data_IF_021357469567
#
_entry.id   IF_021357469567
#
_cell.length_a   1.000
_cell.length_b   1.000
_cell.length_c   1.000
_cell.angle_alpha   90.00
_cell.angle_beta   90.00
_cell.angle_gamma   90.00
#
_symmetry.space_group_name_H-M   'P 1'
#
loop_
_entity.id
_entity.type
_entity.pdbx_description
1 polymer ?
#
# COMPACT_ATOMS: atom_id res chain seq x y z
N UNK A 1 -8.61 22.83 1.44
CA UNK A 1 -8.41 21.81 0.29
C UNK A 1 -6.87 21.41 0.71
N UNK A 2 -6.06 22.28 1.67
CA UNK A 2 -5.25 21.67 2.55
C UNK A 2 -4.24 22.71 3.19
N UNK A 3 -3.52 22.26 4.83
CA UNK A 3 -3.66 22.84 5.79
C UNK A 3 -1.42 22.85 5.79
N UNK A 4 -0.65 23.24 5.70
CA UNK A 4 0.31 23.33 6.46
C UNK A 4 0.65 24.02 7.94
N UNK A 5 0.75 23.17 8.78
CA UNK A 5 1.01 23.22 10.36
C UNK A 5 2.10 23.88 10.41
N UNK A 6 3.45 23.74 9.86
CA UNK A 6 3.86 24.63 10.14
C UNK A 6 5.41 24.93 8.58
N UNK A 7 5.46 26.02 8.23
CA UNK A 7 6.13 26.28 7.06
C UNK A 7 7.81 25.73 7.44
N UNK A 8 7.92 26.14 8.55
CA UNK A 8 9.39 26.09 8.07
C UNK A 8 9.93 24.60 8.26
N UNK A 9 8.87 23.38 8.45
CA UNK A 9 9.83 22.09 8.45
C UNK A 9 9.64 21.58 7.06
N UNK A 10 9.06 22.63 5.95
CA UNK A 10 9.20 22.52 4.66
C UNK A 10 10.41 22.61 3.98
N UNK A 11 11.42 21.82 3.20
CA UNK A 11 12.54 21.45 2.55
C UNK A 11 12.21 21.03 1.45
N UNK A 12 13.47 21.03 0.62
CA UNK A 12 14.05 20.95 -0.80
C UNK A 12 12.83 19.11 -0.37
N UNK A 13 12.79 18.71 -1.52
CA UNK A 13 11.91 17.09 -1.91
C UNK A 13 12.86 17.10 -3.35
N UNK A 14 13.87 16.02 -2.98
CA UNK A 14 14.45 14.92 -4.36
C UNK A 14 14.00 13.56 -4.15
N UNK A 15 13.55 13.04 -3.26
CA UNK A 15 12.30 12.15 -3.55
C UNK A 15 10.99 12.23 -2.49
N UNK A 16 10.31 11.33 -3.66
CA UNK A 16 8.95 11.07 -2.72
C UNK A 16 8.66 9.69 -2.80
N UNK A 17 8.32 9.20 -1.88
CA UNK A 17 7.69 7.91 -1.50
C UNK A 17 5.98 7.93 -1.55
N UNK A 18 5.59 7.24 -2.05
CA UNK A 18 4.12 6.91 -2.00
C UNK A 18 3.13 5.74 -1.30
N UNK A 19 2.20 6.08 -0.51
CA UNK A 19 1.24 5.14 -0.74
C UNK A 19 0.92 4.86 -2.03
N UNK A 20 0.07 3.24 -2.32
CA UNK A 20 -0.47 3.22 -3.69
C UNK A 20 -2.07 3.45 -3.92
N UNK A 21 -2.58 2.56 -3.03
CA UNK A 21 -4.22 1.88 -2.85
C UNK A 21 -4.24 3.50 -1.86
N UNK A 22 -5.52 3.80 -2.62
CA UNK A 22 -6.24 5.07 -1.71
C UNK A 22 -5.74 6.50 -2.03
N UNK A 23 -4.48 5.93 -2.29
CA UNK A 23 -3.72 7.80 -2.42
C UNK A 23 -3.34 8.51 -4.07
N UNK A 24 -2.72 7.45 -4.57
CA UNK A 24 -2.79 7.63 -5.86
C UNK A 24 -3.71 7.09 -7.16
N UNK A 25 -4.44 5.93 -6.55
CA UNK A 25 -5.30 4.96 -7.19
C UNK A 25 -6.83 6.15 -7.60
N UNK A 26 -7.22 5.80 -8.66
CA UNK A 26 -8.87 6.34 -8.79
C UNK A 26 -10.28 5.01 -8.33
N UNK A 27 -11.29 5.43 -8.51
CA UNK A 27 -12.36 4.42 -7.91
C UNK A 27 -12.12 3.35 -8.83
N UNK A 28 -11.40 3.06 -9.59
CA UNK A 28 -11.40 1.83 -10.23
C UNK A 28 -9.79 0.97 -10.18
N UNK A 29 -9.54 1.77 -8.93
CA UNK A 29 -8.33 0.61 -8.15
C UNK A 29 -6.73 1.06 -9.28
N UNK A 30 -6.88 1.98 -10.47
CA UNK A 30 -6.15 1.90 -11.21
C UNK A 30 -4.98 3.49 -10.90
N UNK A 31 -3.83 3.49 -11.24
CA UNK A 31 -3.39 4.92 -10.83
C UNK A 31 -3.77 5.83 -11.64
N UNK A 32 -4.07 7.31 -11.07
CA UNK A 32 -4.57 8.17 -11.51
C UNK A 32 -3.93 9.01 -12.55
N UNK A 33 -4.78 9.37 -14.06
CA UNK A 33 -3.66 9.53 -14.83
C UNK A 33 -3.16 10.67 -14.68
N UNK A 34 -3.72 11.74 -14.08
CA UNK A 34 -3.23 13.57 -13.70
C UNK A 34 -2.32 12.87 -12.47
N UNK A 35 -2.46 12.23 -12.11
CA UNK A 35 -1.24 12.14 -10.88
C UNK A 35 0.09 11.70 -11.53
N UNK A 36 -0.03 10.80 -12.27
CA UNK A 36 0.60 9.99 -13.17
C UNK A 36 1.64 10.69 -14.19
N UNK A 37 0.63 11.81 -14.80
CA UNK A 37 1.60 12.90 -15.63
C UNK A 37 2.47 13.28 -14.90
N UNK A 38 1.96 13.76 -13.61
CA UNK A 38 2.67 14.86 -12.68
C UNK A 38 4.15 13.99 -11.92
N UNK A 39 3.93 12.81 -11.81
CA UNK A 39 4.46 11.70 -11.08
C UNK A 39 5.72 11.88 -12.60
N UNK A 40 5.50 11.24 -13.94
CA UNK A 40 6.19 11.24 -14.87
C UNK A 40 7.58 12.16 -14.91
N UNK A 41 6.58 13.68 -14.69
CA UNK A 41 7.04 15.47 -15.18
C UNK A 41 8.12 15.72 -13.88
N UNK A 42 7.79 15.19 -12.47
CA UNK A 42 9.03 15.19 -11.69
C UNK A 42 10.26 14.41 -11.71
N UNK A 43 10.08 13.22 -12.35
CA UNK A 43 10.86 12.52 -12.61
C UNK A 43 11.83 13.00 -13.40
N UNK A 44 11.39 13.36 -14.61
CA UNK A 44 11.98 14.02 -16.29
C UNK A 44 13.04 15.29 -15.46
N UNK A 45 12.56 15.80 -14.20
CA UNK A 45 12.97 16.94 -13.41
C UNK A 45 13.88 16.41 -12.58
N UNK A 46 14.27 15.11 -12.52
CA UNK A 46 14.98 14.40 -11.36
C UNK A 46 14.84 14.08 -9.96
N UNK A 47 13.58 14.14 -9.92
CA UNK A 47 12.92 13.78 -8.72
C UNK A 47 12.84 12.22 -8.50
N UNK A 48 13.28 11.31 -7.40
CA UNK A 48 13.17 10.23 -7.58
C UNK A 48 11.49 9.72 -6.82
N UNK A 49 10.90 8.83 -7.50
CA UNK A 49 10.20 7.86 -6.60
C UNK A 49 9.91 6.52 -5.96
N UNK A 50 9.66 6.37 -4.98
CA UNK A 50 9.42 4.87 -4.29
C UNK A 50 7.50 4.49 -3.99
N UNK A 51 7.45 4.06 -4.92
CA UNK A 51 5.68 3.02 -4.64
C UNK A 51 5.79 2.03 -3.41
N UNK A 52 5.31 2.13 -2.27
CA UNK A 52 5.20 1.11 -1.19
C UNK A 52 3.84 0.39 -1.11
N UNK A 53 3.60 -0.93 -1.34
CA UNK A 53 2.41 -1.02 -0.93
C UNK A 53 2.40 -2.49 -0.11
N UNK A 54 1.30 -2.93 0.56
CA UNK A 54 1.03 -3.96 0.97
C UNK A 54 0.49 -5.15 -0.60
N UNK A 55 -0.02 -4.55 -1.33
CA UNK A 55 -0.43 -5.56 -2.63
C UNK A 55 0.99 -6.15 -2.67
N UNK A 56 0.34 -7.47 -3.73
CA UNK A 56 0.96 -8.15 -4.48
C UNK A 56 1.68 -7.47 -5.64
N UNK A 57 2.82 -8.14 -6.53
CA UNK A 57 3.89 -7.66 -7.21
C UNK A 57 2.73 -7.84 -8.48
N UNK A 58 2.04 -8.47 -8.60
CA UNK A 58 1.11 -9.01 -10.28
C UNK A 58 0.14 -7.77 -10.45
N UNK A 59 -0.44 -7.03 -9.23
CA UNK A 59 -1.99 -6.37 -8.81
C UNK A 59 -1.09 -4.92 -9.58
N UNK A 60 0.51 -4.33 -8.66
CA UNK A 60 1.00 -3.16 -9.07
C UNK A 60 1.67 -3.13 -10.75
N UNK A 61 2.05 -4.14 -11.36
CA UNK A 61 2.20 -3.99 -12.27
C UNK A 61 1.12 -3.40 -13.49
N UNK A 62 -0.21 -4.82 -12.77
CA UNK A 62 -1.41 -4.45 -13.90
C UNK A 62 -1.89 -3.18 -14.04
N UNK A 63 -1.71 -2.50 -12.24
CA UNK A 63 -2.51 -1.42 -11.86
C UNK A 63 -2.11 0.25 -11.99
N UNK A 64 -0.77 -0.49 -12.17
CA UNK A 64 0.13 1.13 -11.82
C UNK A 64 1.17 1.00 -12.59
N UNK A 65 1.89 0.22 -12.88
CA UNK A 65 3.47 0.57 -13.71
C UNK A 65 2.72 0.25 -15.37
N UNK A 66 2.21 -0.70 -15.78
CA UNK A 66 1.42 -0.80 -17.28
C UNK A 66 0.77 0.71 -17.11
N UNK A 67 -0.60 0.93 -16.70
CA UNK A 67 -0.82 2.18 -16.79
C UNK A 67 0.24 3.34 -17.20
N UNK A 68 1.03 3.34 -16.06
CA UNK A 68 2.43 4.73 -16.47
C UNK A 68 2.72 4.54 -17.66
N UNK A 69 3.16 3.09 -18.24
CA UNK A 69 3.49 3.50 -19.15
C UNK A 69 3.14 3.86 -20.33
N UNK A 70 1.60 3.70 -20.36
CA UNK A 70 1.19 4.91 -21.58
C UNK A 70 1.43 6.14 -21.86
N UNK A 71 2.41 6.61 -20.46
CA UNK A 71 2.84 8.23 -20.59
C UNK A 71 3.90 8.44 -21.51
N UNK A 72 3.99 9.56 -22.38
CA UNK A 72 5.29 10.00 -23.06
C UNK A 72 6.08 10.31 -22.14
N UNK A 73 7.15 9.65 -21.89
CA UNK A 73 8.74 10.12 -20.69
C UNK A 73 9.15 8.52 -20.38
N UNK A 74 7.93 7.78 -19.96
CA UNK A 74 7.96 7.04 -18.88
C UNK A 74 9.25 6.20 -19.44
N UNK A 75 9.74 5.61 -20.83
CA UNK A 75 10.94 5.12 -21.23
C UNK A 75 12.43 5.73 -20.58
N UNK A 76 12.23 6.98 -20.35
CA UNK A 76 13.80 8.19 -20.17
C UNK A 76 13.05 8.05 -18.56
N UNK A 77 12.29 7.67 -17.40
CA UNK A 77 12.16 7.51 -16.58
C UNK A 77 11.79 6.78 -15.80
N UNK A 78 11.75 5.68 -15.87
CA UNK A 78 11.99 4.06 -15.06
C UNK A 78 13.16 3.78 -14.55
N UNK A 79 14.19 4.33 -14.69
CA UNK A 79 15.42 4.31 -13.27
C UNK A 79 15.14 5.57 -12.35
N UNK A 80 14.69 6.21 -12.02
CA UNK A 80 13.64 7.19 -11.21
C UNK A 80 13.33 6.50 -10.44
N UNK A 81 11.67 5.49 -10.84
CA UNK A 81 10.81 4.62 -10.09
C UNK A 81 11.61 3.41 -9.34
N UNK A 82 10.98 3.33 -8.32
CA UNK A 82 11.08 2.58 -7.35
C UNK A 82 9.96 1.63 -6.96
N UNK A 83 10.11 0.27 -7.25
CA UNK A 83 8.32 -0.49 -6.87
C UNK A 83 8.64 -1.66 -5.78
N UNK A 84 7.93 -1.25 -4.51
CA UNK A 84 8.10 -2.56 -3.07
C UNK A 84 6.53 -3.12 -2.92
N UNK A 85 6.42 -3.42 -2.81
CA UNK A 85 5.61 -4.51 -2.84
C UNK A 85 5.56 -5.30 -1.80
N UNK A 86 4.30 -6.15 -0.93
CA UNK A 86 4.27 -6.89 -0.07
C UNK A 86 4.90 -6.26 1.52
N UNK A 87 4.62 -5.18 1.73
CA UNK A 87 5.14 -4.42 2.72
C UNK A 87 6.84 -4.85 2.39
N UNK A 88 7.27 -4.36 1.27
CA UNK A 88 9.35 -4.20 1.59
C UNK A 88 9.53 -5.70 1.45
N UNK A 89 8.50 -6.53 1.28
CA UNK A 89 9.38 -8.04 1.07
C UNK A 89 9.41 -8.29 -0.45
N UNK A 90 9.45 -7.90 -1.88
CA UNK A 90 9.35 -7.65 -2.85
C UNK A 90 9.55 -6.71 -3.58
N UNK A 91 10.82 -6.70 -4.21
CA UNK A 91 11.42 -5.45 -5.05
C UNK A 91 10.93 -5.67 -6.62
N UNK A 92 10.09 -4.43 -7.60
CA UNK A 92 9.76 -4.89 -9.08
C UNK A 92 10.23 -3.66 -9.83
N UNK A 93 11.39 -4.70 -10.38
CA UNK A 93 12.03 -4.12 -11.24
C UNK A 93 12.00 -3.73 -12.64
N UNK A 94 11.79 -2.42 -13.12
CA UNK A 94 11.27 -2.38 -14.93
C UNK A 94 12.88 -2.00 -15.55
N UNK A 95 13.22 -3.12 -16.34
CA UNK A 95 14.17 -3.08 -17.21
C UNK A 95 13.86 -2.34 -18.31
N UNK A 96 15.03 -1.73 -19.28
CA UNK A 96 15.06 -1.22 -20.39
C UNK A 96 14.11 -1.90 -21.15
N UNK A 97 14.09 -3.23 -21.23
CA UNK A 97 13.37 -3.99 -22.18
C UNK A 97 11.96 -3.74 -21.93
N UNK A 98 11.62 -3.31 -20.74
CA UNK A 98 10.43 -2.53 -20.56
C UNK A 98 9.22 -3.74 -19.84
N UNK A 99 10.01 -4.90 -19.71
CA UNK A 99 9.03 -6.31 -19.00
C UNK A 99 9.10 -6.03 -17.58
N UNK A 100 8.25 -5.99 -16.75
CA UNK A 100 8.49 -5.82 -15.54
C UNK A 100 8.86 -6.67 -14.42
N UNK A 101 9.43 -7.30 -13.70
CA UNK A 101 10.21 -8.50 -13.23
C UNK A 101 9.95 -8.30 -11.23
N UNK A 102 9.38 -8.94 -10.59
CA UNK A 102 9.65 -9.10 -9.03
C UNK A 102 10.49 -10.22 -8.61
N UNK A 103 11.31 -9.56 -7.49
CA UNK A 103 12.34 -10.06 -6.76
C UNK A 103 12.21 -9.93 -5.45
N UNK A 104 11.59 -11.43 -4.64
CA UNK A 104 12.16 -11.45 -3.16
C UNK A 104 13.87 -11.24 -2.99
N UNK A 105 13.61 -10.35 -1.68
CA UNK A 105 14.81 -10.42 -0.92
C UNK A 105 15.03 -11.60 -0.66
N UNK A 106 16.81 -11.78 -0.49
CA UNK A 106 17.10 -12.95 -0.49
C UNK A 106 17.01 -13.41 0.93
N UNK A 107 17.05 -12.70 1.43
CA UNK A 107 16.55 -12.97 3.20
C UNK A 107 15.21 -13.71 3.46
N UNK A 108 14.22 -13.12 2.52
CA UNK A 108 13.06 -14.00 2.56
C UNK A 108 12.62 -14.74 2.21
N UNK A 109 13.78 -15.40 1.10
CA UNK A 109 13.43 -16.69 0.36
C UNK A 109 13.44 -17.39 1.29
N UNK A 110 13.91 -18.12 2.32
CA UNK A 110 14.04 -19.14 3.01
C UNK A 110 12.78 -19.28 4.30
N UNK A 111 11.98 -18.27 4.04
CA UNK A 111 10.92 -17.56 4.99
C UNK A 111 9.25 -18.57 4.81
N UNK A 112 9.40 -19.15 6.19
CA UNK A 112 8.17 -19.82 6.55
C UNK A 112 7.19 -19.05 5.34
N UNK A 113 6.87 -18.40 5.23
CA UNK A 113 5.54 -17.80 4.32
C UNK A 113 6.12 -17.52 3.36
N UNK A 114 7.03 -17.96 2.53
CA UNK A 114 7.63 -18.17 1.35
C UNK A 114 8.04 -19.13 1.00
N UNK A 115 7.82 -20.59 1.86
CA UNK A 115 8.49 -21.90 1.46
C UNK A 115 7.05 -22.44 2.01
N UNK A 116 6.13 -22.25 2.31
CA UNK A 116 5.14 -23.08 3.38
C UNK A 116 5.51 -23.88 4.36
N UNK A 117 6.84 -23.49 4.99
CA UNK A 117 7.51 -24.44 5.96
C UNK A 117 6.92 -24.83 6.75
N UNK A 118 6.32 -26.04 7.05
CA UNK A 118 5.40 -26.83 8.24
C UNK A 118 3.96 -26.05 7.95
N UNK A 119 3.72 -26.21 6.40
CA UNK A 119 2.34 -26.22 5.89
C UNK A 119 1.46 -24.87 6.36
N UNK A 120 2.02 -23.55 7.18
CA UNK A 120 1.87 -22.40 7.58
C UNK A 120 0.66 -22.28 7.10
N UNK A 121 0.87 -21.90 5.12
CA UNK A 121 -0.39 -21.14 4.84
C UNK A 121 -1.26 -21.90 4.36
N UNK A 122 -1.15 -23.44 4.07
CA UNK A 122 -2.12 -24.06 4.38
C UNK A 122 -3.22 -23.90 5.35
N UNK A 123 -2.64 -24.06 6.89
CA UNK A 123 -3.19 -24.06 7.77
C UNK A 123 -4.04 -22.27 7.96
N UNK A 124 -3.53 -21.15 7.80
CA UNK A 124 -3.63 -20.17 7.49
C UNK A 124 -4.99 -19.78 6.33
N UNK A 125 -4.99 -20.54 5.04
CA UNK A 125 -5.83 -20.68 4.05
C UNK A 125 -7.13 -21.60 4.45
N UNK A 126 -7.31 -22.40 5.21
CA UNK A 126 -8.29 -23.15 5.65
C UNK A 126 -9.14 -22.43 7.03
N UNK A 127 -8.27 -21.88 7.53
CA UNK A 127 -9.37 -20.53 8.13
C UNK A 127 -10.65 -19.48 7.23
N UNK A 128 -10.49 -19.76 6.31
CA UNK A 128 -11.15 -18.02 5.53
C UNK A 128 -11.99 -19.11 4.35
N UNK A 129 -12.29 -18.54 3.64
CA UNK A 129 -13.03 -18.59 2.06
C UNK A 129 -11.41 -18.43 0.92
N UNK A 130 -11.17 -19.61 0.74
CA UNK A 130 -10.54 -19.57 -0.25
C UNK A 130 -11.07 -19.74 -1.87
N UNK A 131 -10.52 -18.31 -2.59
CA UNK A 131 -10.73 -18.24 -3.70
C UNK A 131 -10.78 -19.48 -5.11
N UNK A 132 -9.66 -20.40 -4.39
CA UNK A 132 -8.94 -21.62 -5.52
C UNK A 132 -10.73 -22.51 -5.30
N UNK A 133 -10.77 -22.66 -4.12
CA UNK A 133 -12.10 -23.41 -4.12
C UNK A 133 -13.82 -23.06 -4.67
N UNK A 134 -14.18 -21.75 -4.62
CA UNK A 134 -14.97 -21.00 -5.07
C UNK A 134 -15.09 -20.70 -6.24
N UNK A 135 -16.36 -21.03 -6.87
CA UNK A 135 -16.63 -20.81 -8.44
C UNK A 135 -16.61 -19.05 -8.46
N UNK A 136 -15.93 -18.52 -9.35
CA UNK A 136 -16.04 -17.46 -9.48
C UNK A 136 -17.72 -16.97 -10.46
N UNK A 137 -17.95 -15.79 -9.99
CA UNK A 137 -19.44 -15.40 -10.76
C UNK A 137 -18.86 -14.64 -11.71
N UNK A 138 -19.65 -14.76 -12.77
CA UNK A 138 -19.43 -14.15 -14.14
C UNK A 138 -20.81 -13.18 -14.07
N UNK A 139 -20.91 -12.03 -14.72
CA UNK A 139 -21.74 -10.71 -15.05
C UNK A 139 -22.48 -11.05 -15.87
N UNK A 140 -24.17 -10.82 -15.71
CA UNK A 140 -25.41 -11.21 -16.66
C UNK A 140 -25.78 -12.60 -16.42
N UNK A 141 -24.56 -13.72 -15.51
CA UNK A 141 -25.17 -15.04 -14.53
C UNK A 141 -26.67 -14.92 -13.63
N UNK A 142 -27.27 -15.99 -13.69
CA UNK A 142 -28.05 -15.69 -12.59
C UNK A 142 -27.78 -16.50 -11.02
N UNK A 143 -27.70 -15.65 -10.34
CA UNK A 143 -27.23 -16.18 -9.03
C UNK A 143 -28.53 -17.78 -8.75
N UNK A 144 -28.04 -18.67 -8.46
CA UNK A 144 -28.49 -19.85 -8.13
C UNK A 144 -29.20 -18.94 -6.51
N UNK A 145 -30.33 -19.89 -6.34
CA UNK A 145 -31.41 -19.79 -4.97
C UNK A 145 -30.93 -20.24 -3.95
N UNK A 146 -30.53 -19.38 -2.17
CA UNK A 146 -29.75 -20.02 -1.79
C UNK A 146 -28.50 -19.64 -1.87
N UNK A 147 -27.53 -19.05 -2.74
CA UNK A 147 -26.41 -18.40 -3.08
C UNK A 147 -26.21 -17.30 -2.01
N UNK A 148 -24.95 -17.04 -1.77
CA UNK A 148 -24.54 -16.22 -1.47
C UNK A 148 -23.10 -15.74 -2.70
N UNK A 149 -23.32 -14.43 -2.53
CA UNK A 149 -21.84 -13.99 -3.67
C UNK A 149 -21.26 -12.79 -2.73
N UNK A 150 -19.88 -13.11 -2.25
CA UNK A 150 -18.90 -12.40 -1.47
C UNK A 150 -17.47 -11.63 -2.72
N UNK A 151 -16.88 -10.96 -2.21
CA UNK A 151 -15.83 -10.17 -2.68
C UNK A 151 -14.64 -9.90 -2.21
N UNK A 152 -13.71 -10.49 -3.10
CA UNK A 152 -12.51 -9.63 -2.34
C UNK A 152 -11.78 -8.49 -2.63
N UNK A 153 -10.64 -8.02 -2.31
CA UNK A 153 -10.15 -6.77 -2.84
C UNK A 153 -9.48 -6.60 -3.71
N UNK A 154 -9.64 -7.08 -5.02
CA UNK A 154 -10.02 -7.36 -6.08
C UNK A 154 -11.01 -7.15 -6.66
N UNK A 155 -11.81 -7.11 -6.13
CA UNK A 155 -13.44 -6.92 -6.69
C UNK A 155 -14.02 -8.12 -7.71
N UNK A 156 -13.38 -9.21 -7.47
CA UNK A 156 -13.72 -10.71 -7.95
C UNK A 156 -14.56 -11.07 -7.19
N UNK A 157 -15.88 -11.66 -8.13
CA UNK A 157 -16.71 -12.29 -6.88
C UNK A 157 -17.08 -13.78 -7.17
N UNK A 158 -17.38 -14.29 -5.91
CA UNK A 158 -17.09 -15.54 -5.74
C UNK A 158 -18.49 -15.77 -5.22
N UNK A 159 -19.29 -17.32 -5.64
CA UNK A 159 -19.98 -17.70 -4.85
C UNK A 159 -20.21 -18.68 -3.82
N UNK A 160 -20.89 -18.66 -3.06
CA UNK A 160 -20.94 -19.30 -1.49
C UNK A 160 -22.11 -20.26 -1.82
N UNK A 161 -22.33 -21.37 -1.95
CA UNK A 161 -23.17 -22.13 -2.19
C UNK A 161 -23.59 -23.10 -0.71
N UNK A 162 -24.95 -23.03 -0.64
CA UNK A 162 -25.36 -23.84 0.19
C UNK A 162 -24.59 -24.85 1.47
N UNK A 163 -23.93 -25.76 0.19
CA UNK A 163 -23.22 -26.78 1.05
C UNK A 163 -21.85 -26.60 0.94
N UNK A 164 -21.28 -25.15 0.99
CA UNK A 164 -19.92 -24.64 1.35
C UNK A 164 -19.74 -25.38 2.66
N UNK A 165 -18.72 -25.36 3.31
CA UNK A 165 -18.14 -25.50 4.75
C UNK A 165 -17.99 -23.81 5.16
N UNK A 166 -18.69 -23.54 5.96
CA UNK A 166 -18.27 -22.47 6.69
C UNK A 166 -17.09 -22.15 7.47
N UNK A 167 -15.95 -21.05 6.95
CA UNK A 167 -14.67 -21.49 8.02
C UNK A 167 -14.57 -20.89 8.80
N UNK A 168 -13.68 -20.83 9.79
CA UNK A 168 -13.80 -20.60 11.11
C UNK A 168 -13.85 -18.86 11.21
N UNK A 169 -13.09 -18.10 9.95
CA UNK A 169 -13.09 -16.80 10.08
C UNK A 169 -14.05 -16.24 8.85
N UNK A 170 -15.36 -16.79 8.77
CA UNK A 170 -15.79 -16.58 7.72
C UNK A 170 -16.27 -15.50 7.01
N UNK A 171 -15.85 -14.05 7.73
CA UNK A 171 -15.89 -12.70 7.80
C UNK A 171 -14.49 -12.54 6.79
N UNK A 172 -14.01 -13.12 6.42
CA UNK A 172 -12.49 -13.15 5.62
C UNK A 172 -12.37 -14.01 3.75
N UNK A 173 -11.58 -13.60 3.46
CA UNK A 173 -11.44 -14.10 1.77
C UNK A 173 -10.05 -14.64 2.26
N UNK A 174 -9.04 -15.43 1.26
CA UNK A 174 -7.49 -15.42 1.22
C UNK A 174 -7.04 -14.86 -0.01
N UNK A 175 -5.80 -14.09 0.40
CA UNK A 175 -5.22 -13.05 -0.81
C UNK A 175 -4.27 -14.35 -1.67
N UNK A 176 -4.40 -14.78 -2.49
CA UNK A 176 -3.63 -15.85 -2.93
C UNK A 176 -2.21 -15.59 -3.81
N UNK A 177 -2.44 -14.35 -3.99
CA UNK A 177 -1.88 -13.90 -4.91
C UNK A 177 -0.09 -13.36 -4.55
N UNK A 178 0.00 -13.16 -3.27
CA UNK A 178 1.08 -12.49 -2.54
C UNK A 178 2.35 -13.66 -1.99
N UNK A 179 3.22 -13.50 -2.61
CA UNK A 179 4.24 -14.72 -2.42
C UNK A 179 5.15 -14.99 -1.33
N UNK A 180 5.25 -13.75 -0.23
CA UNK A 180 5.97 -13.43 1.22
C UNK A 180 5.47 -13.17 2.25
N UNK A 181 4.34 -12.56 2.49
CA UNK A 181 2.97 -12.08 3.30
C UNK A 181 2.24 -12.76 2.89
N UNK A 182 1.17 -12.77 4.37
CA UNK A 182 -0.07 -14.14 3.67
C UNK A 182 -0.77 -12.54 4.44
N UNK A 183 -2.42 -12.89 3.52
CA UNK A 183 -2.96 -11.70 4.55
C UNK A 183 -4.95 -12.23 4.29
N UNK A 184 -5.73 -12.18 5.23
CA UNK A 184 -7.13 -12.76 5.13
C UNK A 184 -7.89 -11.03 5.52
N UNK A 185 -8.81 -11.35 4.19
CA UNK A 185 -9.02 -9.70 3.52
C UNK A 185 -10.43 -9.77 3.96
N UNK A 186 -11.05 -8.88 4.28
CA UNK A 186 -12.37 -8.55 4.87
C UNK A 186 -13.38 -8.71 3.46
N UNK A 187 -14.31 -9.71 3.44
CA UNK A 187 -14.89 -9.59 2.53
C UNK A 187 -15.79 -8.42 1.72
N UNK A 188 -16.03 -8.04 0.42
CA UNK A 188 -16.35 -6.33 -0.06
C UNK A 188 -17.89 -6.82 -0.19
N UNK A 189 -18.27 -5.72 -0.18
CA UNK A 189 -19.99 -5.89 -0.98
C UNK A 189 -19.93 -5.87 -2.29
N UNK A 190 -21.24 -6.05 -2.94
CA UNK A 190 -20.93 -5.54 -4.15
C UNK A 190 -21.02 -3.64 -4.30
N UNK A 191 -20.66 -3.36 -4.09
CA UNK A 191 -20.16 -1.95 -3.86
C UNK A 191 -18.54 -1.55 -3.42
N UNK A 192 -17.67 -2.78 -3.23
CA UNK A 192 -16.39 -2.78 -2.81
C UNK A 192 -16.65 -2.40 -1.08
N UNK A 193 -17.41 -2.13 -0.74
CA UNK A 193 -16.95 -1.80 0.99
C UNK A 193 -16.47 -3.03 1.78
N UNK A 194 -15.55 -2.90 2.18
CA UNK A 194 -16.08 -3.63 3.96
C UNK A 194 -17.15 -3.13 4.99
N UNK A 195 -17.35 -4.51 5.74
CA UNK A 195 -17.92 -3.98 7.16
C UNK A 195 -17.24 -3.85 7.57
N UNK A 196 -17.48 -2.62 9.04
CA UNK A 196 -16.43 -2.56 9.93
C UNK A 196 -16.62 -3.99 10.95
N UNK A 197 -15.63 -4.23 11.08
CA UNK A 197 -15.67 -5.42 11.78
C UNK A 197 -14.05 -5.03 13.05
N UNK A 198 -14.82 -6.09 14.10
CA UNK A 198 -14.12 -6.46 15.01
C UNK A 198 -12.94 -7.28 14.84
N UNK A 199 -11.78 -7.15 14.64
CA UNK A 199 -10.85 -8.26 14.24
C UNK A 199 -10.47 -9.17 15.32
N UNK A 200 -10.71 -8.25 16.68
CA UNK A 200 -9.55 -9.09 17.25
C UNK A 200 -9.69 -10.74 18.30
N UNK A 201 -11.17 -10.87 17.81
CA UNK A 201 -11.75 -12.60 17.93
C UNK A 201 -11.10 -13.36 17.05
N UNK A 202 -10.46 -12.82 15.87
CA UNK A 202 -9.99 -13.87 14.82
C UNK A 202 -8.47 -13.68 14.92
N UNK A 203 -7.93 -12.88 15.25
CA UNK A 203 -6.63 -12.92 15.64
C UNK A 203 -5.90 -14.03 16.22
N UNK A 204 -7.00 -14.23 17.36
CA UNK A 204 -6.50 -15.78 18.60
C UNK A 204 -6.59 -16.82 17.30
N UNK A 205 -7.36 -16.68 16.15
CA UNK A 205 -7.27 -18.59 15.60
C UNK A 205 -6.01 -18.23 14.69
N UNK A 206 -6.09 -16.95 14.12
CA UNK A 206 -4.63 -16.53 13.62
C UNK A 206 -3.18 -17.12 14.04
N UNK A 207 -3.55 -17.05 15.32
CA UNK A 207 -2.12 -16.74 16.09
C UNK A 207 -2.07 -18.62 16.39
N UNK A 208 -2.90 -19.20 16.69
CA UNK A 208 -3.11 -20.39 17.04
C UNK A 208 -2.81 -21.54 15.87
N UNK A 209 -2.92 -21.11 14.17
CA UNK A 209 -2.27 -21.98 13.30
C UNK A 209 -0.91 -21.48 13.24
N UNK A 210 -0.80 -20.06 13.38
CA UNK A 210 0.73 -19.87 13.80
C UNK A 210 1.76 -20.32 14.61
N UNK A 211 0.95 -20.98 15.82
CA UNK A 211 1.69 -21.32 16.80
C UNK A 211 1.86 -23.27 16.42
N UNK A 212 0.48 -23.73 15.73
CA UNK A 212 0.42 -25.03 15.26
C UNK A 212 1.92 -25.81 14.21
N UNK A 213 1.89 -24.65 13.46
CA UNK A 213 2.81 -24.26 12.27
C UNK A 213 4.59 -24.14 12.70
N UNK A 214 4.50 -24.38 14.08
CA UNK A 214 6.35 -23.74 14.28
C UNK A 214 6.77 -22.54 14.39
N UNK A 215 5.72 -21.25 13.92
CA UNK A 215 6.61 -20.27 13.41
C UNK A 215 6.38 -19.27 13.87
N UNK A 216 5.92 -18.94 15.81
CA UNK A 216 5.60 -18.14 15.80
C UNK A 216 6.71 -17.01 16.12
N UNK A 217 8.31 -17.55 16.33
CA UNK A 217 9.25 -16.81 16.10
C UNK A 217 9.50 -15.92 14.79
N UNK A 218 9.26 -16.59 13.61
CA UNK A 218 9.10 -16.08 11.93
C UNK A 218 7.95 -15.43 11.71
N UNK A 219 6.77 -15.47 12.21
CA UNK A 219 6.08 -14.24 11.52
C UNK A 219 5.25 -13.77 12.96
N UNK A 220 4.71 -12.93 12.23
CA UNK A 220 3.74 -11.39 13.58
C UNK A 220 2.54 -11.23 12.96
N UNK A 221 0.92 -10.55 13.15
CA UNK A 221 0.00 -10.41 13.22
C UNK A 221 0.29 -8.86 13.20
N UNK A 222 -0.53 -8.33 11.97
CA UNK A 222 -0.61 -6.64 12.31
C UNK A 222 -2.24 -6.94 11.54
N UNK A 223 -3.10 -5.38 12.45
CA UNK A 223 -4.14 -5.25 11.95
C UNK A 223 -4.09 -3.88 10.81
N UNK A 224 -4.78 -4.29 9.90
CA UNK A 224 -5.35 -3.24 8.41
C UNK A 224 -6.35 -3.09 8.70
N UNK A 225 -6.94 -2.03 8.39
CA UNK A 225 -8.14 -1.87 8.52
C UNK A 225 -9.37 -2.77 7.51
N UNK A 226 -8.69 -2.79 6.65
CA UNK A 226 -9.14 -3.93 5.85
C UNK A 226 -9.05 -5.45 5.54
N UNK A 227 -8.18 -6.09 6.61
CA UNK A 227 -7.39 -7.04 6.79
C UNK A 227 -6.69 -7.47 7.53
N UNK A 228 -6.35 -8.67 8.39
CA UNK A 228 -5.34 -9.38 8.94
C UNK A 228 -4.03 -9.70 8.59
N UNK A 229 -3.14 -8.86 7.87
CA UNK A 229 -1.57 -9.07 7.33
C UNK A 229 -0.86 -10.57 8.68
N UNK A 230 -0.56 -11.22 7.64
CA UNK A 230 0.27 -11.91 8.87
C UNK A 230 2.18 -11.75 8.28
N UNK A 231 3.04 -10.95 8.48
CA UNK A 231 4.04 -10.57 7.94
C UNK A 231 5.00 -11.27 8.64
N UNK A 232 6.37 -11.49 7.10
CA UNK A 232 7.43 -11.78 8.31
C UNK A 232 8.11 -11.31 9.81
N UNK A 233 9.04 -11.97 10.47
CA UNK A 233 10.05 -11.47 11.74
C UNK A 233 11.12 -11.92 11.13
N UNK A 234 11.90 -10.51 10.64
CA UNK A 234 13.44 -11.02 10.77
C UNK A 234 14.16 -9.94 11.62
N UNK A 235 15.22 -11.05 12.25
CA UNK A 235 15.84 -10.09 13.11
C UNK A 235 15.17 -9.67 14.44
N UNK A 236 14.36 -9.96 14.54
CA UNK A 236 13.69 -9.56 16.31
C UNK A 236 12.41 -8.59 15.51
N UNK A 237 12.44 -8.38 13.95
CA UNK A 237 11.66 -6.69 13.69
C UNK A 237 10.26 -7.75 12.75
N UNK A 238 8.81 -7.21 12.92
CA UNK A 238 8.05 -7.36 12.03
C UNK A 238 7.88 -6.83 10.70
N UNK A 239 8.16 -7.14 9.91
CA UNK A 239 8.25 -6.34 8.59
C UNK A 239 6.90 -5.61 8.37
N UNK A 240 6.92 -4.11 7.75
CA UNK A 240 5.85 -3.29 7.59
C UNK A 240 5.99 -2.23 7.16
N UNK A 241 5.38 -1.59 6.83
CA UNK A 241 5.58 0.12 6.03
C UNK A 241 6.90 0.71 6.35
N UNK A 242 7.00 0.73 7.75
CA UNK A 242 8.64 1.38 8.31
C UNK A 242 9.85 0.60 8.02
N UNK A 243 9.47 -0.72 7.68
CA UNK A 243 10.27 -1.54 6.86
C UNK A 243 10.61 -1.35 5.35
N UNK A 244 9.56 -1.63 5.02
CA UNK A 244 9.38 -0.92 3.20
C UNK A 244 9.70 0.80 2.93
N UNK A 245 9.78 1.05 3.86
CA UNK A 245 10.11 2.86 3.60
C UNK A 245 11.55 2.67 3.62
N UNK A 246 12.52 1.86 4.81
CA UNK A 246 13.69 1.92 4.86
C UNK A 246 14.40 0.91 3.64
N UNK A 247 13.70 0.06 2.92
CA UNK A 247 14.09 -0.46 1.84
C UNK A 247 13.91 0.41 0.81
N UNK A 248 13.51 1.16 0.58
CA UNK A 248 13.06 2.36 -0.73
C UNK A 248 14.03 3.10 -0.13
N UNK A 249 14.60 3.74 0.57
CA UNK A 249 15.53 4.44 1.09
C UNK A 249 16.99 3.57 0.59
N UNK A 250 17.24 2.86 0.97
CA UNK A 250 18.33 1.79 0.64
C UNK A 250 18.83 1.53 -0.81
N UNK A 251 17.22 1.07 -1.19
CA UNK A 251 17.19 1.42 -3.06
C UNK A 251 17.44 2.94 -3.53
N UNK A 252 17.20 3.59 -3.37
CA UNK A 252 18.15 4.75 -3.46
C UNK A 252 19.15 5.19 -3.17
N UNK A 253 19.95 4.94 -2.21
CA UNK A 253 20.81 4.72 -1.85
C UNK A 253 22.06 4.16 -2.57
N UNK A 254 21.62 2.84 -3.19
CA UNK A 254 22.32 2.34 -3.88
C UNK A 254 22.47 2.54 -5.60
N UNK A 255 21.32 3.35 -5.84
CA UNK A 255 21.29 4.22 -7.20
C UNK A 255 21.38 4.91 -7.30
N UNK A 256 22.13 5.82 -6.16
CA UNK A 256 22.95 6.79 -6.34
C UNK A 256 24.64 6.84 -5.99
N UNK A 257 25.00 5.79 -5.94
CA UNK A 257 26.08 4.89 -5.92
C UNK A 257 26.89 5.38 -4.65
N UNK A 258 25.85 5.04 -3.35
CA UNK A 258 26.25 5.39 -2.01
C UNK A 258 26.37 6.86 -1.64
N UNK A 259 26.41 7.42 -2.23
CA UNK A 259 27.21 9.18 -2.44
C UNK A 259 26.51 9.93 -1.25
N UNK A 260 25.32 9.64 -0.97
CA UNK A 260 24.19 10.15 0.10
C UNK A 260 24.34 9.72 1.33
N UNK A 261 25.04 9.85 2.41
CA UNK A 261 24.25 9.73 3.89
C UNK A 261 22.91 9.66 4.12
N UNK A 262 22.48 8.77 4.95
CA UNK A 262 21.28 8.03 4.88
C UNK A 262 20.46 9.06 5.33
N UNK A 263 20.50 9.95 6.21
CA UNK A 263 19.97 11.21 6.74
C UNK A 263 19.92 12.06 5.48
N UNK A 264 20.50 12.36 4.91
CA UNK A 264 20.60 12.97 3.44
C UNK A 264 19.35 12.87 2.75
N UNK A 265 19.21 11.15 2.80
CA UNK A 265 17.72 11.19 1.97
C UNK A 265 16.75 11.11 2.77
N UNK A 266 16.80 10.73 3.88
CA UNK A 266 15.60 10.77 4.64
C UNK A 266 15.33 12.45 4.74
N UNK A 267 16.04 13.48 4.71
CA UNK A 267 15.49 14.72 4.59
C UNK A 267 15.24 15.10 3.15
N UNK A 268 15.56 14.58 2.31
CA UNK A 268 14.99 15.10 0.83
C UNK A 268 14.27 14.38 0.79
N UNK A 269 13.45 13.40 1.35
CA UNK A 269 12.53 12.62 1.60
C UNK A 269 10.87 13.41 1.57
N UNK A 270 9.78 12.84 1.35
CA UNK A 270 8.65 13.07 1.48
C UNK A 270 7.92 12.04 1.06
N UNK A 271 6.87 11.74 2.16
CA UNK A 271 5.94 10.43 1.92
C UNK A 271 4.80 11.01 1.53
N UNK A 272 3.61 9.99 1.06
CA UNK A 272 2.46 10.75 0.87
C UNK A 272 1.32 9.23 1.10
N UNK A 273 0.40 9.62 2.10
CA UNK A 273 -0.52 8.58 2.06
C UNK A 273 -1.84 9.22 2.49
N UNK A 274 -2.71 8.35 2.84
CA UNK A 274 -4.04 7.97 3.22
C UNK A 274 -5.07 7.65 4.40
N UNK A 275 -3.54 6.58 4.68
CA UNK A 275 -4.29 5.74 5.82
C UNK A 275 -2.99 5.70 7.24
N UNK A 276 -4.10 5.03 8.08
CA UNK A 276 -2.92 5.28 9.61
C UNK A 276 -1.46 4.30 9.51
N UNK A 277 -1.87 3.52 8.18
CA UNK A 277 -0.38 2.86 8.30
C UNK A 277 0.55 3.76 7.81
N UNK A 278 0.17 4.46 6.93
CA UNK A 278 1.12 5.44 6.44
C UNK A 278 2.32 6.51 7.14
N UNK A 279 1.61 6.85 8.78
CA UNK A 279 2.42 6.81 9.54
C UNK A 279 3.67 6.28 9.86
N UNK A 280 3.17 5.13 9.51
CA UNK A 280 4.53 4.06 9.42
C UNK A 280 5.97 4.86 8.50
N UNK A 281 5.84 5.27 7.21
CA UNK A 281 6.54 5.64 6.81
C UNK A 281 7.93 7.16 7.48
N UNK A 282 6.72 7.50 8.10
CA UNK A 282 7.91 9.07 9.24
C UNK A 282 9.04 7.89 9.85
N UNK A 283 9.21 6.68 9.98
CA UNK A 283 10.71 5.80 11.18
C UNK A 283 10.80 4.81 10.19
N UNK A 284 11.69 5.25 9.05
CA UNK A 284 12.05 4.28 8.40
C UNK A 284 12.81 3.43 9.49
N UNK A 285 12.94 2.10 8.92
CA UNK A 285 13.86 0.88 9.38
C UNK A 285 14.72 0.55 8.70
N UNK A 286 16.21 0.35 8.24
CA UNK A 286 17.34 0.07 7.39
C UNK A 286 17.05 -1.43 7.77
N UNK A 287 18.00 -1.74 6.34
CA UNK A 287 18.18 -3.44 6.15
C UNK A 287 19.19 -3.78 7.91
N UNK A 288 19.58 -2.62 8.04
CA UNK A 288 20.64 -3.31 9.36
C UNK A 288 20.64 -3.25 10.66
N UNK A 289 18.90 -2.83 10.41
CA UNK A 289 18.04 -2.50 11.95
C UNK A 289 18.10 -1.04 12.58
N UNK A 290 18.68 -0.13 11.47
CA UNK A 290 19.20 1.24 12.11
C UNK A 290 18.00 2.25 12.04
N UNK A 291 17.69 3.23 12.78
CA UNK A 291 16.23 3.92 12.48
C UNK A 291 17.47 5.38 12.86
N UNK A 292 16.72 6.24 12.30
CA UNK A 292 17.55 7.78 12.33
C UNK A 292 16.69 8.40 13.33
N UNK A 293 17.19 9.31 13.76
CA UNK A 293 16.50 10.57 14.90
C UNK A 293 15.62 11.54 14.15
N UNK A 294 15.54 11.70 12.82
CA UNK A 294 14.79 12.34 11.71
C UNK A 294 14.08 11.93 11.47
N UNK A 295 12.82 11.48 10.94
CA UNK A 295 12.14 10.97 10.16
C UNK A 295 11.81 11.08 9.05
N UNK A 296 11.14 10.54 7.52
CA UNK A 296 10.41 11.18 6.74
C UNK A 296 9.22 11.72 7.15
N UNK A 297 9.06 13.14 6.42
CA UNK A 297 7.75 14.15 6.38
C UNK A 297 7.21 13.29 5.72
N UNK A 298 5.96 13.70 5.98
CA UNK A 298 4.71 13.45 5.89
C UNK A 298 3.54 13.93 5.30
N UNK A 299 2.89 14.04 3.62
CA UNK A 299 1.84 14.68 3.56
C UNK A 299 0.59 13.34 3.47
N UNK A 300 0.05 14.12 4.26
CA UNK A 300 -1.53 13.05 4.37
C UNK A 300 -2.76 14.00 3.62
N UNK A 301 -3.11 13.12 2.68
CA UNK A 301 -4.55 12.95 2.06
C UNK A 301 -5.77 12.07 1.96
N UNK A 302 -5.82 11.68 3.34
CA UNK A 302 -6.65 11.29 4.04
C UNK A 302 -7.57 11.74 4.81
N UNK A 303 -8.82 11.13 5.75
CA UNK A 303 -9.86 11.47 6.49
C UNK A 303 -9.05 11.97 7.62
N UNK A 304 -9.71 13.65 7.93
CA UNK A 304 -9.25 13.76 8.98
C UNK A 304 -9.02 13.31 10.57
N UNK A 305 -9.97 12.27 10.54
CA UNK A 305 -10.68 11.36 11.36
C UNK A 305 -9.51 10.50 11.64
N UNK A 306 -8.63 10.22 10.93
CA UNK A 306 -7.55 9.50 10.80
C UNK A 306 -6.32 9.88 11.21
N UNK A 307 -6.25 11.25 11.54
CA UNK A 307 -5.22 11.37 11.77
C UNK A 307 -4.62 11.64 13.45
N UNK A 308 -3.53 11.72 13.60
CA UNK A 308 -3.03 10.87 15.06
C UNK A 308 -3.42 12.24 16.09
N UNK A 309 -3.60 12.29 17.18
CA UNK A 309 -3.64 13.50 18.11
C UNK A 309 -2.43 14.88 17.54
N UNK A 310 -2.95 15.78 18.14
CA UNK A 310 -2.31 16.94 18.35
C UNK A 310 -0.97 16.20 18.83
N UNK A 311 -1.13 15.57 20.40
CA UNK A 311 0.48 15.98 20.92
C UNK A 311 1.39 14.33 20.41
N UNK A 312 1.03 14.00 19.56
CA UNK A 312 1.31 12.30 19.33
C UNK A 312 2.53 12.50 18.32
N UNK A 313 3.66 12.37 18.96
CA UNK A 313 5.35 12.24 18.33
C UNK A 313 4.97 12.42 16.98
N UNK A 314 4.45 11.51 15.96
CA UNK A 314 4.16 11.22 14.78
C UNK A 314 3.34 12.29 13.68
N UNK A 315 2.72 12.97 14.68
CA UNK A 315 2.13 13.60 14.21
C UNK A 315 2.87 15.15 13.75
N UNK A 316 4.08 15.43 14.73
CA UNK A 316 5.46 16.74 14.15
C UNK A 316 5.79 15.68 12.92
N UNK A 317 5.84 15.10 12.41
CA UNK A 317 6.26 14.55 11.02
C UNK A 317 5.27 15.20 9.72
N UNK A 318 3.77 15.59 10.04
CA UNK A 318 3.14 16.16 9.07
C UNK A 318 3.38 16.88 8.72
N UNK A 319 3.58 17.11 7.64
CA UNK A 319 3.97 18.74 6.97
C UNK A 319 3.37 19.13 6.69
N UNK A 320 2.24 18.60 5.39
CA UNK A 320 0.72 18.70 4.92
C UNK A 320 -0.35 17.83 5.12
N UNK A 321 -1.51 19.01 5.64
CA UNK A 321 -2.47 18.10 6.13
C UNK A 321 -3.48 18.14 5.14
N UNK A 322 -3.58 17.38 3.91
CA UNK A 322 -4.33 17.93 2.60
C UNK A 322 -5.93 16.77 3.32
N UNK A 323 -6.65 17.35 4.16
CA UNK A 323 -7.88 16.54 4.44
C UNK A 323 -8.75 17.56 4.72
N UNK A 324 -10.05 17.32 3.82
CA UNK A 324 -11.11 17.97 3.60
C UNK A 324 -12.23 17.79 2.81
N UNK A 325 -13.45 18.42 2.70
CA UNK A 325 -14.82 18.15 1.88
C UNK A 325 -14.29 19.24 0.66
N UNK A 326 -14.60 18.42 -0.81
CA UNK A 326 -13.72 18.95 -1.89
C UNK A 326 -14.88 20.16 -3.04
N UNK A 327 -15.08 19.76 -3.69
CA UNK A 327 -15.35 20.69 -4.59
C UNK A 327 -16.99 19.91 -4.67
N UNK A 328 -18.08 21.22 -4.73
CA UNK A 328 -19.21 21.05 -5.55
C UNK A 328 -19.04 20.36 -6.33
N UNK A 329 -19.95 18.62 -6.82
CA UNK A 329 -19.48 18.27 -7.87
C UNK A 329 -21.22 17.58 -8.17
N UNK A 330 -21.28 17.33 -9.36
CA UNK A 330 -23.05 17.23 -10.11
C UNK A 330 -22.89 15.34 -10.19
N UNK A 331 -23.71 14.88 -9.27
CA UNK A 331 -23.61 13.72 -9.26
C UNK A 331 -24.62 13.21 -10.08
N UNK A 332 -24.49 12.73 -11.27
CA UNK A 332 -25.33 12.40 -12.57
C UNK A 332 -26.31 11.32 -12.19
N UNK A 333 -26.00 10.38 -11.83
CA UNK A 333 -26.74 8.96 -11.52
C UNK A 333 -27.75 9.51 -10.41
N UNK A 334 -27.45 10.27 -9.63
CA UNK A 334 -28.51 10.97 -8.61
C UNK A 334 -29.25 12.31 -8.90
N UNK A 335 -28.80 13.15 -9.96
CA UNK A 335 -29.00 14.22 -10.10
C UNK A 335 -29.05 15.73 -8.74
N UNK A 336 -28.00 15.42 -8.38
CA UNK A 336 -27.37 16.32 -7.05
C UNK A 336 -26.49 16.71 -7.62
N UNK A 337 -26.45 18.13 -6.79
CA UNK A 337 -25.10 19.10 -6.12
C UNK A 337 -24.56 18.42 -5.14
N UNK A 338 -23.32 17.22 -4.98
CA UNK A 338 -22.79 16.91 -3.82
C UNK A 338 -21.44 17.32 -3.20
N UNK A 339 -21.25 18.03 -2.22
CA UNK A 339 -19.88 17.90 -1.69
C UNK A 339 -19.29 16.92 -1.81
N UNK A 340 -18.02 17.07 -2.78
CA UNK A 340 -17.47 15.40 -2.38
C UNK A 340 -16.53 15.93 -1.64
N UNK A 341 -16.24 14.50 -0.40
CA UNK A 341 -14.76 14.38 -0.24
C UNK A 341 -13.50 14.35 -1.01
N UNK A 342 -12.70 15.54 -1.25
CA UNK A 342 -11.58 15.62 -1.56
C UNK A 342 -10.47 14.56 -0.71
N UNK A 343 -10.31 13.81 -1.45
CA UNK A 343 -9.14 12.52 -0.70
C UNK A 343 -8.63 11.87 -1.70
N UNK A 344 -6.84 11.53 -1.62
CA UNK A 344 -6.27 10.39 -2.93
C UNK A 344 -6.22 11.41 -4.01
N UNK A 345 -5.91 10.52 -5.03
CA UNK A 345 -5.54 10.97 -6.38
C UNK A 345 -5.53 12.47 -6.34
N UNK A 346 -7.05 12.81 -6.41
CA UNK A 346 -7.03 14.48 -6.79
C UNK A 346 -6.33 15.14 -5.96
N UNK A 347 -6.36 14.97 -4.78
CA UNK A 347 -5.67 16.00 -3.75
C UNK A 347 -4.24 15.98 -3.47
N UNK A 348 -3.91 14.67 -3.96
CA UNK A 348 -2.02 14.73 -4.50
C UNK A 348 -1.89 15.88 -5.24
N UNK A 349 -2.31 15.65 -6.60
CA UNK A 349 -2.93 16.68 -7.60
C UNK A 349 -2.21 17.85 -7.49
N UNK A 350 -3.32 18.19 -6.82
CA UNK A 350 -2.94 20.19 -5.65
C UNK A 350 -1.99 19.85 -5.08
N UNK A 351 -1.62 19.06 -4.18
CA UNK A 351 -0.60 19.36 -3.75
C UNK A 351 0.91 19.15 -4.19
N UNK A 352 0.86 18.20 -5.39
CA UNK A 352 1.87 18.59 -6.40
C UNK A 352 2.08 19.57 -7.13
N UNK A 353 0.85 20.57 -7.78
CA UNK A 353 1.09 22.22 -8.04
C UNK A 353 1.18 22.78 -7.14
N UNK A 354 1.06 22.79 -5.84
CA UNK A 354 1.81 24.01 -4.58
C UNK A 354 3.03 23.34 -4.43
N UNK A 355 3.35 22.42 -4.66
CA UNK A 355 4.75 22.10 -4.03
C UNK A 355 5.74 22.54 -5.40
N UNK A 356 5.09 22.40 -6.56
CA UNK A 356 6.16 22.43 -7.48
C UNK A 356 5.83 24.34 -8.09
N UNK A 357 4.85 24.99 -7.74
CA UNK A 357 4.33 26.42 -7.69
C UNK A 357 5.63 27.02 -7.05
N UNK A 358 6.19 26.75 -6.11
CA UNK A 358 6.46 27.21 -4.94
C UNK A 358 8.12 26.48 -4.74
N UNK A 359 8.65 26.11 -5.66
CA UNK A 359 10.35 25.68 -6.05
C UNK A 359 10.28 24.48 -4.97
N UNK A 360 9.84 23.51 -4.32
CA UNK A 360 10.44 22.80 -2.98
C UNK A 360 10.87 21.44 -4.03
N UNK A 361 10.54 21.25 -5.00
CA UNK A 361 11.20 20.09 -5.72
C UNK A 361 12.68 20.63 -6.41
N UNK A 362 13.74 19.69 -5.93
CA UNK A 362 15.12 19.80 -7.04
C UNK A 362 15.79 18.46 -6.63
N UNK A 363 16.84 18.40 -7.52
CA UNK A 363 17.52 17.07 -7.47
C UNK A 363 18.58 16.52 -6.22
N UNK A 364 18.73 15.93 -5.96
CA UNK A 364 20.03 15.70 -4.97
C UNK A 364 21.08 15.61 -5.40
#
# INVERSE_FOLDING_TARGET
MFRIPDFSKMRRISHIMWDIDGTITDPTDRVNHEVAAKIIRLALDGIYHSFVTGRDAAWVIRNVIEPMRDFYGFGRVHEYLSFVAESGCVTINIPRSGRPSSTIHSELRPHPLATNRGGLRDALRRLVYDPDTLRCFTMGSRLAQGCELIHDANREAYVVEPQCVVPECHEYIWSGSKSVIATLEIIRDASGKCKALDQAPYVHKVQAAIDAAGAASDVGIRLAGTAIDILPVVGGQLLGKSWAAGRALDNLQKKLSGHHERQALVDGTVAVGDGKADFDFCSPVFADGTSLPNGVRLVFVGDPGILPPREAPVRGSVVIEATGQGNLAFVYGKGVIELHDSKGARVVSAVLDFLKLWEYFGPF
#
